data_IF_749956691880
#
_entry.id   IF_749956691880
#
_cell.length_a   1.000
_cell.length_b   1.000
_cell.length_c   1.000
_cell.angle_alpha   90.00
_cell.angle_beta   90.00
_cell.angle_gamma   90.00
#
_symmetry.space_group_name_H-M   'P 1'
#
loop_
_entity.id
_entity.type
_entity.pdbx_description
1 polymer ?
#
# COMPACT_ATOMS: atom_id res chain seq x y z
N UNK A 1 -10.70 9.49 23.62
CA UNK A 1 -11.64 10.72 22.87
C UNK A 1 -11.25 11.69 21.90
N UNK A 2 -11.35 10.37 20.72
CA UNK A 2 -11.24 10.97 19.81
C UNK A 2 -11.18 12.30 19.23
N UNK A 3 -9.97 12.72 18.56
CA UNK A 3 -10.47 13.87 18.19
C UNK A 3 -10.93 13.91 16.88
N UNK A 4 -12.17 15.32 16.44
CA UNK A 4 -12.93 14.99 15.61
C UNK A 4 -12.64 15.31 14.10
N UNK A 5 -12.58 14.78 13.03
CA UNK A 5 -11.90 14.65 11.95
C UNK A 5 -11.81 16.23 11.84
N UNK A 6 -10.64 16.72 11.29
CA UNK A 6 -10.00 18.15 10.63
C UNK A 6 -10.62 18.22 9.78
N UNK A 7 -10.69 17.57 8.97
CA UNK A 7 -11.18 17.34 6.98
C UNK A 7 -12.83 17.06 7.22
N UNK A 8 -13.49 18.23 6.73
CA UNK A 8 -14.90 17.82 6.81
C UNK A 8 -15.48 18.50 5.75
N UNK A 9 -16.87 18.44 5.40
CA UNK A 9 -17.07 18.70 4.49
C UNK A 9 -18.25 20.69 4.89
N UNK A 10 -18.38 21.36 4.44
CA UNK A 10 -19.06 22.23 4.61
C UNK A 10 -20.47 22.24 5.27
N UNK A 11 -21.37 21.21 5.07
CA UNK A 11 -22.61 20.50 5.43
C UNK A 11 -22.58 19.74 6.38
N UNK A 12 -23.12 20.39 7.77
CA UNK A 12 -22.74 19.61 8.87
C UNK A 12 -23.54 18.40 9.13
N UNK A 13 -25.24 18.33 8.34
CA UNK A 13 -26.03 16.85 8.05
C UNK A 13 -25.27 15.84 7.50
N UNK A 14 -24.52 16.47 6.50
CA UNK A 14 -23.55 15.09 5.16
C UNK A 14 -22.20 14.34 6.17
N UNK A 15 -21.89 15.30 7.18
CA UNK A 15 -21.27 15.04 8.18
C UNK A 15 -21.24 14.28 9.50
N UNK A 16 -22.48 14.22 9.85
CA UNK A 16 -23.61 13.68 10.71
C UNK A 16 -23.64 12.29 10.10
N UNK A 17 -24.23 12.34 8.90
CA UNK A 17 -24.72 11.14 8.26
C UNK A 17 -23.53 9.70 8.32
N UNK A 18 -22.81 10.73 7.54
CA UNK A 18 -21.35 10.08 7.48
C UNK A 18 -20.86 9.43 8.54
N UNK A 19 -20.73 10.13 9.68
CA UNK A 19 -20.22 10.02 11.28
C UNK A 19 -21.35 8.36 11.29
N UNK A 20 -22.87 8.19 11.53
CA UNK A 20 -23.61 7.35 11.38
C UNK A 20 -23.78 5.92 11.00
N UNK A 21 -23.16 6.51 9.42
CA UNK A 21 -22.75 5.60 8.44
C UNK A 21 -21.66 4.58 9.00
N UNK A 22 -20.76 5.43 9.99
CA UNK A 22 -19.49 4.34 10.18
C UNK A 22 -19.69 3.61 11.67
N UNK A 23 -20.37 4.45 12.07
CA UNK A 23 -21.16 4.05 13.51
C UNK A 23 -21.83 2.51 13.01
N UNK A 24 -22.80 2.69 12.47
CA UNK A 24 -23.92 1.08 12.06
C UNK A 24 -22.67 0.19 11.34
N UNK A 25 -21.36 0.64 10.93
CA UNK A 25 -20.55 -0.63 10.19
C UNK A 25 -19.81 -1.23 11.35
N UNK A 26 -20.04 -0.55 12.44
CA UNK A 26 -18.85 -1.34 13.27
C UNK A 26 -17.42 -0.62 13.53
N UNK A 27 -16.91 0.12 12.60
CA UNK A 27 -15.79 0.56 12.20
C UNK A 27 -15.43 1.99 13.69
N UNK A 28 -14.48 1.29 14.63
CA UNK A 28 -13.81 1.90 15.87
C UNK A 28 -13.32 2.36 15.38
N UNK A 29 -11.64 1.35 15.21
CA UNK A 29 -10.56 1.68 14.88
C UNK A 29 -10.18 2.94 13.88
N UNK A 30 -9.57 4.03 14.16
CA UNK A 30 -9.23 5.21 12.94
C UNK A 30 -10.12 5.53 12.08
N UNK A 31 -11.65 5.57 12.77
CA UNK A 31 -13.00 6.10 12.10
C UNK A 31 -12.40 7.24 11.67
N UNK A 32 -12.01 8.11 11.98
CA UNK A 32 -11.49 9.46 11.64
C UNK A 32 -10.63 9.55 10.18
N UNK A 33 -9.76 8.31 9.82
CA UNK A 33 -9.77 8.67 8.76
C UNK A 33 -10.17 8.05 7.38
N UNK A 34 -11.40 7.14 7.64
CA UNK A 34 -12.47 6.46 6.98
C UNK A 34 -13.56 8.08 6.71
N UNK A 35 -13.51 8.52 8.07
CA UNK A 35 -14.17 9.80 7.67
C UNK A 35 -13.86 10.75 6.89
N UNK A 36 -12.65 10.93 6.92
CA UNK A 36 -12.15 12.06 5.86
C UNK A 36 -11.68 11.30 4.47
N UNK A 37 -11.38 10.06 4.46
CA UNK A 37 -11.98 9.60 2.98
C UNK A 37 -13.27 9.79 2.23
N UNK A 38 -14.16 8.66 2.96
CA UNK A 38 -15.78 9.46 2.44
C UNK A 38 -15.84 10.95 2.18
N UNK A 39 -14.96 12.03 3.09
CA UNK A 39 -15.22 13.15 2.32
C UNK A 39 -14.79 13.63 1.14
N UNK A 40 -13.31 12.84 1.02
CA UNK A 40 -12.59 12.90 -0.21
C UNK A 40 -13.08 12.89 -1.55
N UNK A 41 -13.77 11.09 -1.34
CA UNK A 41 -15.03 10.74 -1.97
C UNK A 41 -15.93 11.55 -2.79
N UNK A 42 -16.61 12.26 -1.92
CA UNK A 42 -17.65 13.51 -2.16
C UNK A 42 -17.57 14.66 -2.76
N UNK A 43 -16.35 15.05 -2.36
CA UNK A 43 -15.47 16.62 -2.69
C UNK A 43 -15.24 15.85 -4.28
N UNK A 44 -14.23 15.09 -4.31
CA UNK A 44 -14.34 14.60 -6.44
C UNK A 44 -15.70 14.92 -6.96
N UNK A 45 -16.92 14.80 -6.89
CA UNK A 45 -18.17 14.76 -7.30
C UNK A 45 -18.95 16.45 -7.15
N UNK A 46 -17.79 17.36 -5.90
CA UNK A 46 -18.46 18.67 -5.63
C UNK A 46 -17.39 19.13 -6.96
N UNK A 47 -16.11 19.19 -6.87
CA UNK A 47 -14.64 19.81 -7.76
C UNK A 47 -15.15 19.54 -8.76
N UNK A 48 -16.57 18.95 -9.48
CA UNK A 48 -16.68 18.67 -11.02
C UNK A 48 -15.01 17.98 -12.21
N UNK A 49 -15.00 16.52 -10.62
CA UNK A 49 -14.22 15.80 -11.54
C UNK A 49 -14.53 14.95 -12.37
N UNK A 50 -13.93 14.52 -13.68
CA UNK A 50 -14.73 13.71 -14.92
C UNK A 50 -15.12 12.56 -14.83
N UNK A 51 -15.56 11.55 -15.31
CA UNK A 51 -15.48 10.21 -15.13
C UNK A 51 -14.72 9.42 -15.55
N UNK A 52 -13.11 10.25 -16.11
CA UNK A 52 -12.03 9.24 -15.85
C UNK A 52 -11.24 10.01 -14.96
N UNK A 53 -10.89 10.84 -14.29
CA UNK A 53 -10.71 11.01 -12.88
C UNK A 53 -11.17 9.94 -11.43
N UNK A 54 -12.88 9.98 -11.61
CA UNK A 54 -13.24 9.23 -10.76
C UNK A 54 -13.26 7.80 -11.20
N UNK A 55 -13.10 7.17 -12.61
CA UNK A 55 -11.95 6.17 -12.49
C UNK A 55 -10.80 5.12 -12.06
N UNK A 56 -9.98 6.51 -12.32
CA UNK A 56 -8.76 6.56 -11.62
C UNK A 56 -8.70 6.39 -10.38
N UNK A 57 -9.41 7.24 -9.54
CA UNK A 57 -9.01 7.21 -7.94
C UNK A 57 -10.22 5.44 -7.68
N UNK A 58 -10.95 5.67 -8.07
CA UNK A 58 -11.25 3.94 -7.69
C UNK A 58 -10.73 3.17 -8.14
N UNK A 59 -10.68 2.75 -9.28
CA UNK A 59 -9.49 1.74 -9.47
C UNK A 59 -7.80 2.05 -8.31
N UNK A 60 -7.51 3.42 -8.32
CA UNK A 60 -6.41 2.94 -7.04
C UNK A 60 -7.06 2.38 -5.84
N UNK A 61 -7.76 3.10 -5.65
CA UNK A 61 -8.42 2.38 -3.84
C UNK A 61 -8.38 0.98 -3.73
N UNK A 62 -9.13 1.10 -5.00
CA UNK A 62 -9.63 -0.84 -4.63
C UNK A 62 -8.28 -1.58 -4.78
N UNK A 63 -7.32 -1.38 -5.67
CA UNK A 63 -6.29 -1.90 -6.13
C UNK A 63 -4.81 -1.59 -4.76
N UNK A 64 -4.90 -0.94 -3.95
CA UNK A 64 -4.77 -0.35 -2.47
C UNK A 64 -5.03 -1.28 -1.09
N UNK A 65 -6.42 -1.45 -1.23
CA UNK A 65 -7.18 -2.15 -0.59
C UNK A 65 -6.79 -3.83 -0.34
N UNK A 66 -6.87 -4.24 -1.77
CA UNK A 66 -6.75 -5.35 -2.27
C UNK A 66 -5.18 -5.81 -1.87
N UNK A 67 -3.76 -4.85 -2.12
CA UNK A 67 -2.83 -4.71 -1.65
C UNK A 67 -2.77 -4.86 -0.28
N UNK A 68 -3.34 -4.50 0.60
CA UNK A 68 -3.26 -3.92 2.40
C UNK A 68 -3.88 -5.24 2.51
N UNK A 69 -4.74 -5.83 2.09
CA UNK A 69 -5.54 -7.08 2.62
C UNK A 69 -4.58 -8.38 2.21
N UNK A 70 -3.69 -8.19 1.11
CA UNK A 70 -2.78 -9.73 0.58
C UNK A 70 -1.82 -9.58 1.55
N UNK A 71 -1.11 -8.20 2.01
CA UNK A 71 -0.01 -8.03 3.05
C UNK A 71 -0.43 -8.06 4.98
N UNK A 72 -1.75 -8.14 4.84
CA UNK A 72 -2.00 -7.98 6.03
C UNK A 72 -1.32 -8.94 7.00
N UNK A 73 -1.51 -10.49 6.63
CA UNK A 73 -1.01 -11.17 7.45
C UNK A 73 0.85 -11.26 7.65
N UNK A 74 1.21 -10.25 6.90
CA UNK A 74 2.72 -9.90 7.09
C UNK A 74 3.45 -8.60 7.48
N UNK A 75 2.22 -8.48 8.00
CA UNK A 75 2.45 -6.78 8.66
C UNK A 75 3.63 -6.70 9.72
N UNK A 76 3.97 -7.94 10.63
CA UNK A 76 4.80 -7.42 11.46
C UNK A 76 6.15 -8.35 10.97
N UNK A 77 6.42 -8.85 9.78
CA UNK A 77 7.50 -9.56 9.17
C UNK A 77 8.56 -8.83 8.53
N UNK A 78 9.76 -8.49 9.45
CA UNK A 78 10.64 -6.92 8.68
C UNK A 78 10.57 -7.33 7.34
N UNK A 79 10.78 -6.22 6.22
CA UNK A 79 10.71 -5.95 5.25
C UNK A 79 12.48 -5.33 4.84
N UNK A 80 12.69 -6.30 3.85
CA UNK A 80 13.92 -5.24 3.04
C UNK A 80 13.51 -5.13 1.28
N UNK A 81 14.01 -3.82 0.99
CA UNK A 81 13.57 -3.50 -0.22
C UNK A 81 14.65 -3.55 -1.24
N UNK A 82 14.85 -4.48 -2.50
CA UNK A 82 15.86 -4.39 -3.49
C UNK A 82 16.01 -3.57 -4.53
N UNK A 83 16.66 -2.19 -5.13
CA UNK A 83 16.26 -1.66 -6.19
C UNK A 83 17.26 -1.54 -6.77
N UNK A 84 18.00 -1.36 -8.22
CA UNK A 84 19.05 -1.36 -8.98
C UNK A 84 18.83 -1.56 -10.61
N UNK A 85 20.13 -1.67 -11.29
CA UNK A 85 20.19 -1.89 -12.58
C UNK A 85 19.59 -2.69 -13.15
N UNK A 86 18.92 -2.79 -14.17
CA UNK A 86 18.59 -3.51 -14.77
C UNK A 86 19.22 -4.25 -15.96
N UNK A 87 20.31 -3.87 -15.93
CA UNK A 87 21.14 -3.72 -17.11
C UNK A 87 22.48 -4.82 -17.12
N UNK A 88 22.33 -5.12 -15.10
CA UNK A 88 23.58 -5.81 -14.89
C UNK A 88 23.29 -7.34 -14.69
N UNK A 89 24.58 -7.63 -15.46
CA UNK A 89 23.90 -9.26 -15.53
C UNK A 89 24.51 -10.59 -14.38
N UNK A 90 24.20 -11.62 -14.58
CA UNK A 90 24.65 -12.96 -13.84
C UNK A 90 25.89 -12.74 -13.99
N UNK A 91 27.03 -12.96 -12.68
CA UNK A 91 28.53 -13.03 -12.82
C UNK A 91 28.81 -11.83 -12.39
N UNK A 92 28.16 -10.65 -12.67
CA UNK A 92 28.73 -9.08 -12.14
C UNK A 92 28.72 -9.18 -10.83
N UNK A 93 30.31 -8.46 -9.98
CA UNK A 93 29.89 -8.73 -8.59
C UNK A 93 29.20 -8.09 -8.05
N UNK A 94 28.00 -6.89 -8.44
CA UNK A 94 26.85 -6.62 -8.07
C UNK A 94 25.90 -7.50 -8.40
N UNK A 95 25.55 -8.52 -8.93
CA UNK A 95 24.62 -8.98 -8.81
C UNK A 95 24.60 -10.12 -8.37
N UNK A 96 25.83 -10.64 -7.89
CA UNK A 96 26.06 -11.51 -6.66
C UNK A 96 25.96 -11.00 -5.32
N UNK A 97 26.53 -9.92 -5.26
CA UNK A 97 26.31 -9.49 -3.97
C UNK A 97 24.53 -8.59 -3.58
N UNK A 98 23.63 -8.67 -4.63
CA UNK A 98 22.63 -8.61 -4.53
C UNK A 98 22.04 -10.08 -4.08
N UNK A 99 22.24 -11.02 -4.61
CA UNK A 99 21.72 -12.67 -4.68
C UNK A 99 21.83 -13.17 -3.48
N UNK A 100 23.23 -12.51 -2.65
CA UNK A 100 23.76 -13.04 -1.09
C UNK A 100 23.03 -12.11 0.02
N UNK A 101 22.81 -10.67 -0.20
CA UNK A 101 21.95 -10.04 0.19
C UNK A 101 20.31 -10.57 0.87
N UNK A 102 19.66 -10.81 -0.75
CA UNK A 102 18.57 -11.75 -0.75
C UNK A 102 18.40 -12.86 -0.11
N UNK A 103 19.60 -13.97 -0.04
CA UNK A 103 20.04 -15.04 0.48
C UNK A 103 19.66 -14.38 2.31
N UNK A 104 20.39 -13.96 2.72
CA UNK A 104 20.65 -13.50 4.26
C UNK A 104 19.94 -12.52 4.49
N UNK A 105 18.83 -11.89 3.93
CA UNK A 105 17.45 -11.67 4.77
C UNK A 105 16.63 -13.03 4.93
N UNK A 106 16.34 -13.34 4.06
CA UNK A 106 15.57 -14.79 3.89
C UNK A 106 15.93 -15.72 5.12
N UNK A 107 17.17 -15.72 4.85
CA UNK A 107 18.00 -16.33 6.37
C UNK A 107 17.15 -16.21 7.43
N UNK A 108 16.96 -15.15 7.72
CA UNK A 108 16.49 -14.27 8.72
C UNK A 108 14.74 -14.17 9.13
N UNK A 109 14.30 -14.33 8.92
CA UNK A 109 12.66 -13.93 8.14
C UNK A 109 12.37 -12.75 7.79
N UNK A 110 13.26 -12.24 7.16
CA UNK A 110 13.04 -10.94 6.20
C UNK A 110 12.27 -11.37 4.92
N UNK A 111 11.13 -10.22 4.51
CA UNK A 111 10.94 -10.84 3.57
C UNK A 111 11.17 -9.73 2.05
N UNK A 112 12.39 -10.05 1.14
CA UNK A 112 12.63 -9.70 0.00
C UNK A 112 11.40 -8.96 -0.46
N UNK A 113 11.27 -7.74 -1.04
CA UNK A 113 10.90 -7.04 -2.38
C UNK A 113 11.78 -6.01 -3.03
N UNK A 114 11.17 -6.42 -4.23
CA UNK A 114 11.51 -5.72 -5.19
C UNK A 114 9.98 -5.33 -6.31
N UNK A 115 11.05 -4.82 -7.17
CA UNK A 115 10.51 -4.16 -8.66
C UNK A 115 9.83 -5.36 -9.21
N UNK A 116 10.47 -6.35 -9.63
CA UNK A 116 9.97 -7.99 -10.26
C UNK A 116 10.76 -7.03 -11.75
N UNK A 117 11.68 -6.33 -11.77
CA UNK A 117 12.40 -5.93 -13.18
C UNK A 117 13.94 -7.19 -13.08
N UNK A 118 14.65 -6.62 -14.31
CA UNK A 118 15.89 -8.01 -14.37
C UNK A 118 16.89 -7.33 -13.77
N UNK A 119 18.07 -7.66 -13.97
CA UNK A 119 19.13 -7.74 -13.23
C UNK A 119 19.17 -7.12 -11.62
N UNK A 120 19.70 -6.45 -10.99
CA UNK A 120 19.76 -6.61 -9.22
C UNK A 120 18.38 -6.99 -8.71
N UNK A 121 17.41 -6.46 -9.16
CA UNK A 121 15.98 -6.96 -8.68
C UNK A 121 15.58 -8.23 -9.09
N UNK A 122 15.85 -9.18 -9.50
CA UNK A 122 16.00 -10.47 -9.94
C UNK A 122 17.19 -11.40 -9.72
N UNK A 123 18.02 -10.75 -9.09
CA UNK A 123 19.07 -10.95 -8.07
C UNK A 123 19.10 -11.22 -6.51
N UNK A 124 17.93 -10.16 -6.48
CA UNK A 124 17.32 -10.12 -5.11
C UNK A 124 17.02 -10.97 -4.61
N UNK A 125 15.73 -11.49 -5.64
CA UNK A 125 14.64 -12.50 -5.29
C UNK A 125 15.28 -13.92 -5.93
N UNK A 126 16.34 -14.44 -6.49
CA UNK A 126 16.70 -15.50 -7.16
C UNK A 126 16.84 -16.51 -5.85
N UNK A 127 17.42 -15.95 -4.58
CA UNK A 127 17.30 -17.36 -3.68
C UNK A 127 16.50 -16.80 -2.39
N UNK A 128 15.93 -15.84 -2.56
CA UNK A 128 14.98 -15.48 -1.21
C UNK A 128 13.78 -16.19 -1.90
N UNK A 129 12.66 -16.65 -2.71
CA UNK A 129 11.43 -17.23 -3.48
C UNK A 129 11.88 -18.75 -2.50
N UNK A 130 13.00 -19.36 -2.10
CA UNK A 130 12.89 -20.78 -1.22
C UNK A 130 11.93 -20.93 -0.64
N UNK A 131 11.74 -19.75 -0.07
CA UNK A 131 11.08 -19.99 1.47
C UNK A 131 9.26 -19.52 0.95
N UNK A 132 9.18 -19.37 0.24
CA UNK A 132 7.55 -18.96 -0.49
C UNK A 132 7.04 -20.40 -0.88
#
# INVERSE_FOLDING_TARGET
>A
MDKLPSYRTKKSHINEAIEALIDEAGITEDSNLIFEMIVSALRLGFDDADRADLKLVNAALKELRYAFDTFAPYKDTPKCTIFGSARIQPGDPAYECAKQLGAAMAARDWMVMTGAGPGIMAAGLELSLIHI
#
